data_IF_621014972213
#
_entry.id   IF_621014972213
#
_cell.length_a   1.000
_cell.length_b   1.000
_cell.length_c   1.000
_cell.angle_alpha   90.00
_cell.angle_beta   90.00
_cell.angle_gamma   90.00
#
_symmetry.space_group_name_H-M   'P 1'
#
loop_
_entity.id
_entity.type
_entity.pdbx_description
1 polymer ?
#
# COMPACT_ATOMS: atom_id res chain seq x y z
N UNK A 1 -21.23 -11.29 -25.53
CA UNK A 1 -19.73 -11.94 -24.97
C UNK A 1 -19.65 -10.83 -24.36
N UNK A 2 -19.36 -11.40 -22.80
CA UNK A 2 -19.28 -10.81 -21.53
C UNK A 2 -17.68 -9.53 -21.76
N UNK A 3 -17.80 -8.65 -21.38
CA UNK A 3 -16.21 -8.08 -21.50
C UNK A 3 -15.74 -8.57 -20.12
N UNK A 4 -14.37 -8.27 -20.14
CA UNK A 4 -13.29 -8.29 -19.25
C UNK A 4 -13.49 -7.36 -18.64
N UNK A 5 -13.76 -7.39 -17.32
CA UNK A 5 -14.19 -5.84 -16.48
C UNK A 5 -12.29 -5.59 -15.67
N UNK A 6 -12.38 -4.67 -15.16
CA UNK A 6 -11.23 -3.89 -14.95
C UNK A 6 -10.17 -4.71 -14.02
N UNK A 7 -10.96 -4.97 -13.00
CA UNK A 7 -9.98 -5.83 -12.23
C UNK A 7 -9.40 -6.99 -12.45
N UNK A 8 -10.32 -7.89 -13.37
CA UNK A 8 -9.38 -9.11 -14.44
C UNK A 8 -8.25 -8.36 -15.60
N UNK A 9 -8.74 -7.25 -16.19
CA UNK A 9 -7.55 -6.96 -16.91
C UNK A 9 -6.65 -6.78 -15.65
N UNK A 10 -6.47 -6.42 -14.65
CA UNK A 10 -5.43 -5.83 -13.37
C UNK A 10 -4.82 -6.83 -12.95
N UNK A 11 -5.66 -8.13 -12.88
CA UNK A 11 -4.89 -9.22 -12.24
C UNK A 11 -4.09 -9.55 -13.29
N UNK A 12 -4.54 -9.91 -14.65
CA UNK A 12 -3.93 -10.84 -15.75
C UNK A 12 -2.28 -9.89 -15.93
N UNK A 13 -3.08 -8.43 -15.97
CA UNK A 13 -1.38 -7.50 -16.45
C UNK A 13 -0.17 -7.71 -15.19
N UNK A 14 -1.09 -7.91 -14.10
CA UNK A 14 0.21 -7.93 -12.98
C UNK A 14 1.13 -9.81 -12.86
N UNK A 15 -0.10 -10.30 -12.87
CA UNK A 15 0.46 -12.17 -13.36
C UNK A 15 1.46 -11.67 -14.56
N UNK A 16 1.35 -11.25 -16.07
CA UNK A 16 1.84 -11.43 -16.95
C UNK A 16 3.36 -10.43 -16.89
N UNK A 17 3.05 -9.34 -15.49
CA UNK A 17 4.51 -8.47 -15.75
C UNK A 17 5.34 -9.58 -14.68
N UNK A 18 4.63 -9.97 -13.61
CA UNK A 18 5.80 -10.92 -12.55
C UNK A 18 6.24 -11.63 -13.70
N UNK A 19 5.39 -12.72 -14.03
CA UNK A 19 5.80 -14.06 -14.79
C UNK A 19 7.30 -13.49 -16.32
N UNK A 20 7.11 -12.01 -16.53
CA UNK A 20 8.26 -11.22 -17.38
C UNK A 20 9.34 -11.37 -16.36
N UNK A 21 9.11 -10.56 -15.37
CA UNK A 21 10.37 -10.17 -14.30
C UNK A 21 10.78 -11.51 -14.18
N UNK A 22 10.28 -12.45 -13.11
CA UNK A 22 11.10 -14.07 -13.12
C UNK A 22 11.95 -14.08 -13.96
N UNK A 23 11.81 -14.36 -15.50
CA UNK A 23 12.27 -14.92 -16.04
C UNK A 23 13.84 -14.08 -16.47
N UNK A 24 13.56 -12.23 -16.26
CA UNK A 24 14.84 -11.59 -16.38
C UNK A 24 15.48 -11.55 -15.26
N UNK A 25 14.56 -11.88 -13.83
CA UNK A 25 15.48 -11.88 -12.69
C UNK A 25 15.46 -12.75 -11.91
N UNK A 26 16.26 -13.81 -12.41
CA UNK A 26 16.70 -14.85 -11.19
C UNK A 26 16.35 -14.57 -9.24
N UNK A 27 17.02 -14.03 -8.65
CA UNK A 27 16.68 -13.61 -7.69
C UNK A 27 15.17 -13.41 -6.99
N UNK A 28 14.55 -12.91 -7.93
CA UNK A 28 12.95 -12.87 -8.17
C UNK A 28 12.11 -14.21 -7.51
N UNK A 29 12.31 -15.17 -8.30
CA UNK A 29 11.81 -16.04 -8.70
C UNK A 29 12.26 -16.85 -7.36
N UNK A 30 13.31 -16.99 -6.66
CA UNK A 30 13.72 -17.33 -5.48
C UNK A 30 13.03 -16.67 -4.34
N UNK A 31 12.73 -15.37 -4.04
CA UNK A 31 12.41 -14.51 -3.14
C UNK A 31 10.56 -14.88 -2.92
N UNK A 32 9.86 -15.08 -4.03
CA UNK A 32 8.59 -15.44 -4.77
C UNK A 32 8.13 -16.98 -3.96
N UNK A 33 9.43 -17.88 -4.35
CA UNK A 33 9.26 -18.99 -3.30
C UNK A 33 9.76 -19.37 -1.92
N UNK A 34 10.65 -18.22 -1.81
CA UNK A 34 10.63 -18.42 -0.55
C UNK A 34 9.33 -17.63 0.37
N UNK A 35 8.93 -16.72 -0.20
CA UNK A 35 7.86 -15.53 0.51
C UNK A 35 6.72 -16.63 0.43
N UNK A 36 6.17 -17.80 -0.63
CA UNK A 36 5.07 -18.84 -0.54
C UNK A 36 5.28 -19.64 0.12
N UNK A 37 6.66 -20.02 1.02
CA UNK A 37 7.11 -21.23 2.31
C UNK A 37 6.70 -20.86 2.99
N UNK A 38 7.17 -19.33 3.61
CA UNK A 38 6.79 -18.35 4.80
C UNK A 38 5.54 -18.48 5.21
N UNK A 39 4.43 -18.03 4.03
CA UNK A 39 2.77 -17.69 4.26
C UNK A 39 2.30 -19.13 4.10
N UNK A 40 3.22 -19.71 3.72
CA UNK A 40 2.64 -21.48 4.15
C UNK A 40 2.45 -21.92 5.42
N UNK A 41 3.81 -21.51 6.19
CA UNK A 41 4.56 -21.83 7.67
C UNK A 41 3.39 -20.93 8.36
N UNK A 42 2.92 -19.95 8.33
CA UNK A 42 2.54 -18.40 8.94
C UNK A 42 1.05 -19.23 9.10
N UNK A 43 -0.02 -19.57 7.96
CA UNK A 43 -0.87 -20.28 8.07
C UNK A 43 -1.42 -21.48 8.55
N UNK A 44 -0.02 -22.35 9.12
CA UNK A 44 -0.41 -23.52 9.38
C UNK A 44 -0.18 -22.87 10.99
N UNK A 45 0.43 -22.03 11.84
CA UNK A 45 0.83 -21.82 12.56
C UNK A 45 -0.57 -20.92 13.22
N UNK A 46 -0.80 -19.92 12.57
CA UNK A 46 -1.55 -18.75 13.26
C UNK A 46 -3.07 -19.19 13.03
N UNK A 47 -3.15 -19.44 11.83
CA UNK A 47 -4.84 -19.97 11.56
C UNK A 47 -5.21 -18.77 10.80
N UNK A 48 -6.58 -18.44 11.47
CA UNK A 48 -7.85 -17.41 10.81
C UNK A 48 -7.04 -15.43 11.03
N UNK A 49 -5.78 -16.10 12.55
CA UNK A 49 -5.31 -14.64 12.72
C UNK A 49 -4.56 -13.92 11.53
N UNK A 50 -3.93 -14.99 10.84
CA UNK A 50 -3.02 -14.76 10.04
C UNK A 50 -3.91 -14.43 8.69
N UNK A 51 -5.38 -14.65 8.59
CA UNK A 51 -5.80 -13.96 7.37
C UNK A 51 -6.32 -12.38 7.53
N UNK A 52 -5.99 -12.28 8.84
CA UNK A 52 -7.05 -10.80 9.09
C UNK A 52 -6.67 -9.60 8.52
N UNK A 53 -5.32 -9.54 7.73
CA UNK A 53 -5.07 -8.28 6.64
C UNK A 53 -5.42 -8.87 5.13
N UNK A 54 -5.47 -9.85 4.79
CA UNK A 54 -5.82 -10.11 3.62
C UNK A 54 -5.62 -12.11 3.71
N UNK A 55 -6.63 -12.68 2.70
CA UNK A 55 -6.44 -14.10 3.07
C UNK A 55 -5.19 -14.53 1.59
N UNK A 56 -4.93 -15.56 2.04
CA UNK A 56 -3.70 -16.43 1.64
C UNK A 56 -3.68 -16.08 -0.72
N UNK A 57 -4.99 -15.95 -0.56
CA UNK A 57 -5.08 -15.80 -2.66
C UNK A 57 -4.58 -14.37 -2.79
N UNK A 58 -5.12 -13.37 -1.65
CA UNK A 58 -4.72 -12.18 -1.86
C UNK A 58 -3.35 -11.57 -1.67
N UNK A 59 -2.71 -12.43 -0.81
CA UNK A 59 -1.04 -12.27 -0.56
C UNK A 59 -0.28 -13.25 -1.32
N UNK A 60 -0.61 -14.21 -2.19
CA UNK A 60 -0.05 -14.43 -3.45
C UNK A 60 -0.40 -13.51 -4.27
N UNK A 61 -0.96 -13.57 -4.69
CA UNK A 61 -1.45 -12.37 -6.11
C UNK A 61 -0.96 -10.72 -5.96
N UNK A 62 -0.66 -10.12 -4.71
CA UNK A 62 -0.75 -8.91 -4.41
C UNK A 62 0.69 -8.65 -4.37
N UNK A 63 1.08 -7.76 -5.50
CA UNK A 63 2.57 -7.09 -5.98
C UNK A 63 2.53 -5.38 -5.89
N UNK A 64 3.24 -4.70 -6.05
CA UNK A 64 3.50 -3.31 -6.25
C UNK A 64 5.00 -3.18 -7.34
N UNK A 65 4.75 -2.51 -7.90
CA UNK A 65 5.45 -2.15 -9.13
C UNK A 65 5.97 -0.84 -8.83
N UNK A 66 7.20 -0.71 -8.95
CA UNK A 66 8.19 0.90 -9.21
C UNK A 66 8.67 1.08 -10.44
N UNK A 67 7.72 2.31 -11.19
CA UNK A 67 8.28 2.39 -12.76
C UNK A 67 9.15 3.94 -12.29
N UNK A 68 9.82 3.94 -13.39
CA UNK A 68 10.06 5.62 -13.54
C UNK A 68 9.68 6.23 -14.76
N UNK A 69 9.53 7.12 -15.37
CA UNK A 69 9.04 7.66 -16.51
C UNK A 69 9.88 8.99 -17.14
N UNK A 70 10.06 9.56 -17.82
CA UNK A 70 11.14 10.65 -18.40
C UNK A 70 10.56 11.50 -18.23
N UNK A 71 8.76 11.88 -18.87
CA UNK A 71 8.40 13.39 -19.10
C UNK A 71 7.20 12.99 -18.83
N UNK A 72 6.34 14.10 -18.78
CA UNK A 72 4.97 14.21 -18.20
C UNK A 72 3.82 13.78 -19.29
N UNK A 73 4.29 13.65 -20.55
CA UNK A 73 3.94 12.93 -21.55
C UNK A 73 3.76 11.35 -21.47
N UNK A 74 4.33 10.69 -21.08
CA UNK A 74 4.53 9.83 -20.61
C UNK A 74 4.00 9.22 -19.55
N UNK A 75 4.04 10.05 -18.46
CA UNK A 75 3.21 10.14 -17.06
C UNK A 75 1.54 9.92 -17.53
N UNK A 76 1.29 11.01 -18.48
CA UNK A 76 -0.01 10.70 -19.30
C UNK A 76 -0.60 9.67 -19.67
N UNK A 77 0.51 9.64 -20.36
CA UNK A 77 0.01 8.03 -20.81
C UNK A 77 -0.36 7.15 -20.27
N UNK A 78 0.81 6.43 -18.76
CA UNK A 78 0.72 5.96 -18.33
C UNK A 78 -0.68 5.76 -17.12
N UNK A 79 -0.84 7.23 -16.79
CA UNK A 79 -2.52 6.97 -16.55
C UNK A 79 -3.70 6.77 -16.87
N UNK A 80 -3.78 6.60 -18.13
CA UNK A 80 -4.44 6.46 -18.93
C UNK A 80 -4.47 4.48 -19.58
N UNK A 81 -3.74 4.12 -19.06
CA UNK A 81 -3.14 2.74 -19.66
C UNK A 81 -3.61 2.19 -18.08
N UNK A 82 -3.30 2.53 -16.59
CA UNK A 82 -3.39 2.53 -15.78
C UNK A 82 -4.98 2.58 -15.15
N UNK A 83 -5.85 3.89 -15.68
CA UNK A 83 -6.88 3.76 -15.75
C UNK A 83 -8.49 2.64 -16.84
N UNK A 84 -7.64 2.25 -16.97
CA UNK A 84 -8.21 0.51 -18.05
C UNK A 84 -7.90 -0.54 -16.72
N UNK A 85 -7.22 -0.14 -16.23
CA UNK A 85 -7.00 -1.24 -15.48
C UNK A 85 -7.61 -1.36 -13.90
N UNK A 86 -8.70 -0.20 -13.95
CA UNK A 86 -9.06 0.38 -12.51
C UNK A 86 -8.46 0.92 -11.68
N UNK A 87 -7.27 1.57 -11.97
CA UNK A 87 -6.29 2.62 -11.28
C UNK A 87 -6.12 3.69 -10.98
N UNK A 88 -6.69 4.11 -9.99
CA UNK A 88 -6.08 5.89 -9.54
C UNK A 88 -5.33 6.20 -9.41
N UNK A 89 -4.57 7.72 -9.79
CA UNK A 89 -3.61 7.79 -8.88
C UNK A 89 -3.78 8.50 -7.87
N UNK A 90 -3.59 8.02 -6.36
CA UNK A 90 -3.43 8.66 -5.47
C UNK A 90 -2.11 8.99 -4.30
N UNK A 91 -2.08 10.19 -3.67
CA UNK A 91 -1.10 10.82 -2.96
C UNK A 91 -0.03 11.58 -4.01
N UNK A 92 0.58 12.24 -3.74
CA UNK A 92 1.61 13.03 -4.25
C UNK A 92 3.24 13.02 -3.35
N UNK A 93 4.05 12.28 -3.89
CA UNK A 93 5.51 12.02 -3.05
C UNK A 93 6.41 12.59 -3.57
N UNK A 94 7.42 13.58 -2.29
CA UNK A 94 8.40 13.81 -2.93
C UNK A 94 9.65 13.19 -2.85
N UNK A 95 11.08 13.47 -3.25
CA UNK A 95 12.35 12.65 -2.83
C UNK A 95 12.20 12.50 -1.64
N UNK A 96 12.72 11.77 -1.05
CA UNK A 96 13.21 10.95 0.61
C UNK A 96 14.40 11.96 0.71
N UNK A 97 14.84 12.57 1.68
CA UNK A 97 16.16 12.96 1.78
C UNK A 97 16.33 14.63 1.50
N UNK A 98 15.68 15.36 2.24
CA UNK A 98 15.97 16.85 2.00
C UNK A 98 17.54 16.99 2.17
N UNK A 99 18.17 16.43 2.53
CA UNK A 99 19.54 16.82 2.74
C UNK A 99 20.40 16.56 2.04
N UNK A 100 19.89 15.92 0.91
CA UNK A 100 20.87 15.88 -0.35
C UNK A 100 20.27 16.14 -1.60
N UNK A 101 20.54 17.75 -2.07
CA UNK A 101 20.20 18.50 -3.27
C UNK A 101 18.96 17.35 -3.98
N UNK A 102 17.68 17.79 -4.08
CA UNK A 102 16.30 17.18 -4.75
C UNK A 102 16.18 16.83 -5.99
N UNK A 103 16.52 15.72 -6.75
CA UNK A 103 16.20 15.46 -8.06
C UNK A 103 15.12 16.40 -8.23
N UNK A 104 14.66 16.77 -9.13
CA UNK A 104 12.91 16.96 -9.15
C UNK A 104 12.19 16.34 -9.69
N UNK A 105 11.92 15.28 -8.64
CA UNK A 105 10.84 13.80 -9.21
C UNK A 105 9.95 14.26 -8.43
N UNK A 106 8.79 14.30 -9.08
CA UNK A 106 7.25 14.04 -8.24
C UNK A 106 7.01 12.59 -8.37
N UNK A 107 6.41 11.95 -7.80
CA UNK A 107 5.63 10.65 -7.81
C UNK A 107 4.31 9.99 -7.00
N UNK A 108 3.44 9.30 -7.78
CA UNK A 108 1.83 9.07 -7.36
C UNK A 108 2.38 7.61 -7.46
N UNK A 109 0.98 6.73 -6.58
CA UNK A 109 0.99 5.70 -6.77
C UNK A 109 -0.59 5.17 -7.40
N UNK A 110 -0.17 4.73 -8.80
CA UNK A 110 -1.29 3.95 -8.75
C UNK A 110 -2.28 2.80 -8.13
N UNK A 111 -3.22 3.06 -7.68
CA UNK A 111 -3.84 1.43 -7.20
C UNK A 111 -5.79 1.69 -7.69
N UNK A 112 -6.32 0.97 -7.05
CA UNK A 112 -7.50 0.66 -7.17
C UNK A 112 -7.64 1.28 -5.64
N UNK A 113 -8.75 2.06 -5.87
CA UNK A 113 -9.47 2.36 -4.07
C UNK A 113 -10.61 2.02 -4.02
N UNK A 114 -11.34 1.22 -4.74
CA UNK A 114 -12.39 0.29 -4.34
C UNK A 114 -12.36 -0.92 -3.25
N UNK A 115 -12.58 -1.03 -2.42
CA UNK A 115 -12.53 -2.20 -1.46
C UNK A 115 -12.80 -3.59 -2.39
N UNK A 116 -13.43 -3.94 -2.90
CA UNK A 116 -14.48 -4.78 -3.25
C UNK A 116 -13.13 -5.42 -4.62
N UNK A 117 -12.47 -4.01 -5.49
CA UNK A 117 -11.26 -4.07 -6.47
C UNK A 117 -10.41 -4.60 -5.54
N UNK A 118 -9.62 -4.04 -4.37
CA UNK A 118 -8.21 -4.17 -3.57
C UNK A 118 -8.62 -5.75 -3.57
N UNK A 119 -9.68 -6.25 -2.94
CA UNK A 119 -9.89 -7.82 -2.53
C UNK A 119 -9.75 -8.54 -3.64
N UNK A 120 -9.81 -8.51 -4.16
CA UNK A 120 -9.33 -9.47 -5.84
C UNK A 120 -8.28 -9.04 -6.35
N UNK A 121 -7.76 -8.17 -6.61
CA UNK A 121 -6.72 -7.59 -7.62
C UNK A 121 -5.97 -6.19 -7.03
N UNK A 122 -5.35 -6.80 -6.03
CA UNK A 122 -4.75 -5.25 -5.64
C UNK A 122 -3.50 -4.44 -5.72
N UNK A 123 -3.27 -4.86 -6.97
CA UNK A 123 -2.03 -4.37 -7.70
C UNK A 123 -2.08 -2.89 -7.71
N UNK A 124 -0.37 -2.40 -7.08
CA UNK A 124 0.17 -1.19 -7.43
C UNK A 124 0.92 -1.12 -8.37
N UNK A 125 1.24 0.43 -8.46
CA UNK A 125 2.22 0.78 -9.40
C UNK A 125 2.92 1.96 -9.16
N UNK A 126 3.61 2.12 -8.16
CA UNK A 126 4.64 3.55 -7.93
C UNK A 126 5.36 4.26 -9.24
N UNK A 127 4.88 5.14 -9.67
CA UNK A 127 5.27 5.96 -10.23
C UNK A 127 5.83 7.46 -10.80
N UNK A 128 7.45 7.33 -10.82
CA UNK A 128 8.06 8.79 -10.60
C UNK A 128 8.06 9.08 -11.59
N UNK A 129 7.95 10.60 -11.78
CA UNK A 129 8.43 11.10 -13.16
C UNK A 129 9.67 12.32 -13.13
N UNK A 130 10.85 12.66 -13.34
CA UNK A 130 11.62 13.66 -13.45
C UNK A 130 11.48 14.54 -14.42
N UNK A 131 11.42 15.77 -13.44
CA UNK A 131 10.64 17.13 -14.31
C UNK A 131 11.60 17.92 -14.74
N UNK A 132 12.31 18.15 -15.85
CA UNK A 132 13.30 19.02 -16.26
C UNK A 132 13.59 20.50 -15.43
N UNK A 133 14.69 20.46 -14.97
CA UNK A 133 15.14 21.69 -13.98
C UNK A 133 16.60 21.56 -13.99
N UNK A 134 17.13 20.32 -13.92
CA UNK A 134 18.69 20.23 -13.85
C UNK A 134 19.48 19.43 -14.42
N UNK A 135 19.84 20.17 -15.65
CA UNK A 135 20.27 19.44 -16.73
C UNK A 135 21.68 18.29 -16.14
N UNK A 136 21.93 18.70 -14.83
CA UNK A 136 23.47 17.82 -14.55
C UNK A 136 22.95 16.47 -13.58
N UNK A 137 21.75 16.23 -13.17
CA UNK A 137 21.28 14.92 -12.67
C UNK A 137 21.22 13.72 -14.12
N UNK A 138 21.29 14.21 -15.61
CA UNK A 138 21.14 13.65 -16.65
C UNK A 138 22.58 12.68 -16.69
N UNK A 139 22.34 11.53 -16.00
CA UNK A 139 23.53 10.70 -16.55
C UNK A 139 22.67 9.28 -17.10
N UNK A 140 22.95 10.01 -18.25
CA UNK A 140 23.05 8.88 -19.58
C UNK A 140 22.16 7.31 -19.97
N UNK A 141 21.32 7.38 -18.94
CA UNK A 141 20.40 6.10 -19.07
C UNK A 141 18.85 5.55 -18.86
N UNK A 142 18.04 6.62 -19.62
CA UNK A 142 16.70 6.32 -19.96
C UNK A 142 16.28 6.77 -20.66
N UNK A 143 16.28 5.81 -21.47
CA UNK A 143 14.91 5.29 -23.19
C UNK A 143 13.71 5.41 -22.89
N UNK A 144 13.65 6.49 -23.65
CA UNK A 144 12.18 7.23 -23.12
C UNK A 144 11.06 5.98 -23.49
N UNK A 145 9.81 5.55 -23.01
CA UNK A 145 8.72 4.70 -23.01
C UNK A 145 7.92 4.80 -24.23
N UNK A 146 8.26 4.03 -25.10
CA UNK A 146 6.91 4.73 -26.44
C UNK A 146 6.22 3.91 -25.69
N UNK A 147 4.86 4.33 -25.70
CA UNK A 147 3.55 3.59 -26.13
C UNK A 147 3.11 3.26 -27.57
N UNK A 148 2.48 2.26 -27.53
CA UNK A 148 2.23 2.10 -29.42
C UNK A 148 0.49 2.28 -29.35
N UNK A 149 0.01 3.22 -30.26
CA UNK A 149 -1.20 4.49 -30.19
C UNK A 149 -2.32 3.11 -30.00
N UNK A 150 -2.25 1.66 -30.41
CA UNK A 150 -3.43 1.03 -30.02
C UNK A 150 -3.42 0.39 -28.92
N UNK A 151 -2.40 0.29 -28.15
CA UNK A 151 -2.60 0.79 -26.72
C UNK A 151 -3.26 1.48 -25.69
N UNK A 152 -3.20 2.99 -26.44
CA UNK A 152 -3.75 4.29 -25.71
C UNK A 152 -5.52 3.98 -26.32
N UNK A 153 -5.81 3.66 -27.45
CA UNK A 153 -7.21 3.63 -27.64
C UNK A 153 -7.26 2.55 -27.36
N UNK A 154 -7.32 1.32 -27.10
CA UNK A 154 -7.90 -0.13 -26.12
C UNK A 154 -8.16 0.48 -24.73
N UNK A 155 -6.55 1.19 -24.19
CA UNK A 155 -7.19 1.79 -23.12
C UNK A 155 -8.47 2.74 -22.65
N UNK A 156 -8.65 3.84 -23.76
CA UNK A 156 -9.64 4.88 -24.04
C UNK A 156 -10.92 3.82 -23.55
N UNK A 157 -10.80 3.27 -24.67
CA UNK A 157 -12.37 2.00 -24.66
C UNK A 157 -12.42 1.47 -23.83
N UNK A 158 -11.35 0.84 -22.65
CA UNK A 158 -11.76 -0.10 -21.56
C UNK A 158 -12.28 0.84 -20.62
N UNK A 159 -11.36 2.02 -20.12
CA UNK A 159 -12.14 3.07 -19.02
C UNK A 159 -14.03 3.40 -19.39
N UNK A 160 -13.96 3.74 -21.02
CA UNK A 160 -14.90 4.22 -21.13
C UNK A 160 -16.49 3.24 -21.45
N UNK A 161 -16.06 1.60 -21.56
CA UNK A 161 -17.29 0.71 -21.20
C UNK A 161 -17.01 0.04 -20.00
N UNK A 162 -15.86 0.05 -19.29
CA UNK A 162 -15.48 -0.55 -17.97
C UNK A 162 -15.13 -2.39 -18.10
N UNK A 163 -14.16 -2.24 -19.13
CA UNK A 163 -13.52 -3.42 -19.57
C UNK A 163 -13.34 -3.31 -21.23
N UNK A 164 -13.13 -4.38 -21.63
CA UNK A 164 -12.89 -5.11 -23.05
C UNK A 164 -12.81 -6.29 -23.38
N UNK A 165 -13.74 -6.64 -24.53
CA UNK A 165 -14.04 -7.91 -24.80
C UNK A 165 -12.91 -8.54 -25.14
N UNK A 166 -13.06 -9.92 -25.24
CA UNK A 166 -11.83 -10.71 -24.75
C UNK A 166 -10.67 -10.66 -25.76
N UNK A 167 -11.01 -10.57 -27.01
CA UNK A 167 -9.67 -9.92 -27.54
C UNK A 167 -9.17 -8.87 -27.57
N UNK A 168 -9.95 -7.95 -27.34
CA UNK A 168 -9.49 -6.43 -27.17
C UNK A 168 -8.64 -6.66 -25.84
N UNK A 169 -9.42 -7.56 -24.93
CA UNK A 169 -8.47 -7.94 -23.50
C UNK A 169 -7.58 -8.22 -23.85
N UNK A 170 -7.18 -9.53 -24.18
CA UNK A 170 -5.67 -10.04 -24.88
C UNK A 170 -4.50 -9.13 -25.23
N UNK A 171 -5.28 -8.06 -26.35
CA UNK A 171 -4.55 -7.26 -27.76
C UNK A 171 -3.65 -6.50 -26.60
N UNK A 172 -5.25 -5.82 -25.31
CA UNK A 172 -4.58 -4.50 -24.37
C UNK A 172 -3.53 -5.27 -23.78
N UNK A 173 -3.44 -6.45 -22.81
CA UNK A 173 -2.64 -6.93 -22.06
C UNK A 173 -0.82 -7.23 -22.68
N UNK A 174 -1.23 -7.88 -23.99
CA UNK A 174 0.25 -7.69 -24.88
C UNK A 174 0.88 -6.75 -24.43
N UNK A 175 0.10 -5.90 -25.34
CA UNK A 175 0.59 -4.75 -25.61
C UNK A 175 1.09 -4.24 -24.37
N UNK A 176 0.23 -4.00 -22.95
CA UNK A 176 0.51 -3.08 -22.01
C UNK A 176 2.21 -3.82 -21.11
N UNK A 177 1.76 -5.17 -21.26
CA UNK A 177 2.96 -6.31 -20.95
C UNK A 177 4.25 -5.61 -21.17
N UNK A 178 4.10 -5.53 -22.71
CA UNK A 178 5.55 -5.26 -23.57
C UNK A 178 5.78 -3.94 -23.87
N UNK A 179 5.00 -2.61 -22.83
CA UNK A 179 5.49 -1.82 -22.56
C UNK A 179 6.36 -1.32 -21.56
N UNK A 180 5.61 -2.00 -20.31
CA UNK A 180 6.41 -2.51 -18.65
C UNK A 180 7.68 -3.37 -18.85
N UNK A 181 7.88 -3.96 -19.53
CA UNK A 181 9.00 -5.20 -19.60
C UNK A 181 10.36 -4.84 -19.08
N UNK A 182 10.60 -5.32 -18.25
CA UNK A 182 11.77 -4.96 -17.72
C UNK A 182 13.28 -4.62 -18.40
N UNK A 183 13.10 -5.02 -19.68
CA UNK A 183 14.61 -5.66 -20.54
C UNK A 183 14.38 -4.42 -21.61
N UNK A 184 12.97 -3.57 -21.31
CA UNK A 184 12.83 -1.71 -22.12
C UNK A 184 12.60 -0.73 -21.20
N UNK A 185 12.91 -0.97 -20.06
CA UNK A 185 13.09 -0.07 -18.50
C UNK A 185 13.49 -0.64 -17.34
N UNK A 186 13.83 0.44 -16.47
CA UNK A 186 13.45 -0.52 -15.06
C UNK A 186 12.18 0.09 -14.27
N UNK A 187 11.92 -1.66 -14.04
CA UNK A 187 11.00 -2.16 -12.85
C UNK A 187 11.21 -3.09 -11.96
N UNK A 188 11.13 -2.57 -10.75
CA UNK A 188 11.27 -3.29 -9.48
C UNK A 188 9.86 -3.65 -9.27
N UNK A 189 9.63 -4.90 -8.71
CA UNK A 189 8.30 -6.02 -7.96
C UNK A 189 8.73 -6.40 -7.10
N UNK A 190 7.92 -5.86 -5.73
CA UNK A 190 7.87 -6.09 -4.58
C UNK A 190 6.53 -7.06 -4.03
N UNK A 191 6.59 -8.96 -4.21
CA UNK A 191 5.84 -9.61 -3.69
C UNK A 191 5.39 -9.24 -1.85
N UNK A 192 4.16 -9.57 -1.20
CA UNK A 192 4.14 -9.50 -0.25
C UNK A 192 4.33 -10.76 0.77
N UNK A 193 4.63 -10.97 1.49
CA UNK A 193 4.69 -11.84 2.40
C UNK A 193 4.06 -11.31 3.96
N UNK A 194 3.66 -12.13 4.68
CA UNK A 194 2.64 -12.63 6.30
C UNK A 194 4.07 -12.22 7.09
N UNK A 195 5.25 -12.86 7.22
CA UNK A 195 6.17 -12.57 7.93
C UNK A 195 7.32 -12.25 7.20
N UNK A 196 8.10 -10.92 7.71
CA UNK A 196 9.67 -10.40 6.46
C UNK A 196 10.18 -11.07 7.51
N UNK A 197 10.53 -11.16 9.11
CA UNK A 197 11.48 -11.44 9.38
C UNK A 197 11.90 -13.09 9.12
N UNK A 198 10.92 -13.90 9.03
CA UNK A 198 11.45 -14.78 9.08
C UNK A 198 11.84 -15.08 7.46
N UNK A 199 11.25 -14.76 6.42
CA UNK A 199 11.69 -14.61 5.23
C UNK A 199 12.82 -14.29 5.18
N UNK A 200 13.79 -13.18 5.70
CA UNK A 200 14.49 -12.40 5.92
C UNK A 200 15.94 -13.68 6.59
N UNK A 201 15.54 -14.54 7.13
CA UNK A 201 16.71 -14.97 7.90
C UNK A 201 16.69 -16.06 6.53
N UNK A 202 15.42 -16.66 6.07
CA UNK A 202 15.19 -18.04 5.21
C UNK A 202 16.04 -17.59 3.92
N UNK A 203 16.24 -16.25 3.92
CA UNK A 203 17.09 -15.61 2.34
C UNK A 203 18.66 -15.73 3.13
N UNK A 204 19.05 -15.53 3.85
CA UNK A 204 20.08 -15.12 4.68
C UNK A 204 20.56 -16.47 4.68
N UNK A 205 20.17 -17.38 5.16
CA UNK A 205 20.51 -18.97 5.11
C UNK A 205 20.87 -19.50 3.27
N UNK A 206 20.36 -18.73 2.63
CA UNK A 206 20.57 -19.04 0.66
C UNK A 206 21.70 -18.27 0.55
N UNK A 207 22.18 -17.42 1.30
CA UNK A 207 23.38 -16.65 0.68
C UNK A 207 22.69 -15.16 0.08
N UNK A 208 21.51 -14.97 0.46
CA UNK A 208 21.27 -13.32 -0.10
C UNK A 208 20.82 -12.68 0.80
N UNK A 209 21.87 -11.79 0.97
CA UNK A 209 22.22 -10.88 1.78
C UNK A 209 21.15 -10.05 1.60
N UNK A 210 20.37 -8.98 2.61
CA UNK A 210 19.29 -7.53 2.68
C UNK A 210 20.36 -6.65 2.27
N UNK A 211 19.76 -5.57 1.56
CA UNK A 211 20.73 -4.60 0.93
C UNK A 211 19.85 -3.34 2.12
N UNK A 212 21.05 -2.95 2.96
CA UNK A 212 20.77 -2.24 3.84
C UNK A 212 19.92 -2.22 4.79
N UNK A 213 18.77 -1.80 5.87
CA UNK A 213 17.54 -2.29 6.94
C UNK A 213 16.58 -2.33 6.50
N UNK A 214 15.59 -2.93 7.22
CA UNK A 214 14.37 -3.04 7.26
C UNK A 214 13.47 -1.64 7.03
N UNK A 215 13.07 -0.87 6.30
CA UNK A 215 12.39 0.01 6.12
C UNK A 215 11.00 -0.11 7.19
N UNK A 216 10.59 0.87 7.65
CA UNK A 216 9.43 1.04 8.35
C UNK A 216 8.96 0.67 9.86
N UNK A 217 8.20 0.37 10.42
CA UNK A 217 8.07 0.34 12.08
C UNK A 217 8.73 -1.16 11.96
N UNK A 218 9.30 -0.96 13.58
CA UNK A 218 10.03 -2.22 14.24
C UNK A 218 9.26 -3.58 14.07
N UNK A 219 9.97 -4.72 14.09
CA UNK A 219 8.95 -5.73 14.41
C UNK A 219 8.95 -5.59 16.05
N UNK A 220 7.61 -5.88 16.56
CA UNK A 220 7.60 -5.86 17.89
C UNK A 220 5.79 -6.52 18.35
N UNK A 221 5.61 -6.66 19.26
CA UNK A 221 4.86 -7.91 19.59
C UNK A 221 3.21 -7.36 19.37
N UNK A 222 3.14 -6.15 19.42
CA UNK A 222 1.54 -5.46 18.76
C UNK A 222 1.33 -6.02 17.53
N UNK A 223 0.66 -4.89 16.95
CA UNK A 223 0.11 -4.92 15.61
C UNK A 223 0.19 -4.41 14.64
N UNK A 224 1.05 -4.82 13.70
CA UNK A 224 1.55 -4.30 12.71
C UNK A 224 0.79 -3.64 12.05
N UNK A 225 1.38 -2.49 11.99
CA UNK A 225 0.96 -0.89 11.05
C UNK A 225 1.94 -0.72 9.86
N UNK A 226 0.80 0.29 9.13
CA UNK A 226 1.47 0.72 7.57
C UNK A 226 2.29 -0.78 6.88
N UNK A 227 3.68 -0.60 6.74
CA UNK A 227 4.19 -1.68 6.24
C UNK A 227 5.58 -1.75 6.54
N UNK A 228 6.17 -2.76 6.07
CA UNK A 228 7.99 -3.38 6.40
C UNK A 228 8.11 -3.35 5.35
N UNK A 229 9.12 -3.22 4.50
CA UNK A 229 9.74 -3.62 3.55
C UNK A 229 11.68 -3.84 3.68
N UNK A 230 12.02 -4.73 3.36
CA UNK A 230 13.13 -5.28 2.96
C UNK A 230 13.60 -5.19 1.58
N UNK A 231 14.62 -4.95 0.71
CA UNK A 231 15.44 -4.95 -0.31
C UNK A 231 16.49 -6.21 -0.48
N UNK A 232 16.83 -6.67 -1.21
CA UNK A 232 17.55 -7.67 -1.93
C UNK A 232 18.21 -7.27 -3.49
N UNK A 233 19.88 -7.07 -3.05
CA UNK A 233 20.19 -6.19 -4.31
C UNK A 233 19.52 -4.96 -5.35
N UNK A 234 20.22 -4.85 -6.22
CA UNK A 234 19.76 -3.84 -6.89
C UNK A 234 18.60 -3.29 -7.40
N UNK A 235 17.27 -4.74 -7.33
CA UNK A 235 16.53 -4.57 -8.22
C UNK A 235 15.05 -5.47 -7.04
N UNK A 236 15.24 -6.72 -6.07
CA UNK A 236 14.38 -7.36 -5.74
C UNK A 236 13.98 -6.53 -4.01
N UNK A 237 12.79 -6.51 -4.05
CA UNK A 237 12.45 -6.24 -3.01
C UNK A 237 10.87 -7.05 -2.20
N UNK A 238 10.82 -6.73 -0.93
CA UNK A 238 9.53 -7.66 -0.88
C UNK A 238 9.09 -7.12 0.62
N UNK A 239 7.63 -6.87 0.63
CA UNK A 239 6.45 -5.98 1.75
C UNK A 239 5.78 -6.93 2.91
N UNK A 240 5.80 -6.52 3.73
CA UNK A 240 4.66 -7.05 5.06
C UNK A 240 3.78 -5.81 5.04
N UNK A 241 2.58 -5.81 4.52
CA UNK A 241 1.55 -4.89 5.23
C UNK A 241 0.78 -4.76 6.71
N UNK A 242 0.72 -4.14 7.17
CA UNK A 242 0.07 -3.86 8.33
C UNK A 242 -1.38 -3.07 8.27
N UNK A 243 -1.69 -2.68 9.17
CA UNK A 243 -2.70 -1.55 9.36
C UNK A 243 -2.65 -0.14 9.23
N UNK A 244 -3.85 0.17 8.14
CA UNK A 244 -3.67 1.52 7.63
C UNK A 244 -3.65 2.52 8.71
N UNK A 245 -3.02 3.71 9.06
CA UNK A 245 -3.10 4.90 10.29
C UNK A 245 -3.68 6.09 10.05
N UNK A 246 -4.47 6.27 10.69
CA UNK A 246 -5.60 7.40 10.94
C UNK A 246 -4.92 8.71 10.97
N UNK A 247 -4.68 10.18 11.23
CA UNK A 247 -4.22 11.53 11.51
C UNK A 247 -3.52 11.11 12.51
N UNK A 248 -4.38 10.64 13.56
CA UNK A 248 -3.61 10.52 15.03
C UNK A 248 -2.39 9.37 15.01
N UNK A 249 -2.65 8.39 14.57
CA UNK A 249 -1.93 7.22 14.25
C UNK A 249 -0.49 7.71 13.16
N UNK A 250 -0.82 8.57 12.65
CA UNK A 250 0.11 8.91 11.80
C UNK A 250 1.26 10.10 12.88
N UNK A 251 0.52 10.90 13.40
CA UNK A 251 1.28 11.42 14.45
C UNK A 251 1.97 10.99 15.40
N UNK A 252 1.45 9.97 15.82
CA UNK A 252 1.84 8.58 16.96
C UNK A 252 2.80 8.06 16.48
N UNK A 253 3.11 7.85 15.36
CA UNK A 253 4.17 6.85 14.19
C UNK A 253 5.48 8.45 14.00
N UNK A 254 5.26 9.25 14.09
CA UNK A 254 6.31 10.60 13.72
C UNK A 254 6.95 10.71 14.77
N UNK A 255 5.93 11.20 16.01
CA UNK A 255 6.41 10.86 17.43
C UNK A 255 7.24 9.84 17.98
N UNK A 256 7.35 8.43 17.64
CA UNK A 256 8.00 7.23 18.28
C UNK A 256 9.16 7.15 17.11
N UNK A 257 9.01 7.31 16.12
CA UNK A 257 10.44 7.64 14.90
C UNK A 257 11.29 8.58 15.56
N UNK A 258 11.01 10.11 15.83
CA UNK A 258 11.89 11.10 16.38
C UNK A 258 12.30 10.69 17.59
N UNK A 259 11.84 9.94 18.30
CA UNK A 259 11.60 9.43 20.30
C UNK A 259 12.96 8.44 19.58
N UNK A 260 12.90 7.36 18.78
CA UNK A 260 13.54 6.26 18.62
C UNK A 260 15.06 6.91 17.82
N UNK A 261 14.88 8.35 17.22
CA UNK A 261 16.19 8.59 16.93
C UNK A 261 17.14 9.66 17.99
N UNK A 262 16.15 10.29 19.14
CA UNK A 262 16.90 10.93 20.39
C UNK A 262 16.80 9.26 21.06
N UNK A 263 16.86 8.42 21.50
CA UNK A 263 17.52 7.48 21.91
C UNK A 263 18.61 7.18 21.49
N UNK A 264 18.77 6.43 20.58
CA UNK A 264 20.08 5.90 19.66
C UNK A 264 21.08 7.08 19.91
N UNK A 265 21.01 8.54 19.58
CA UNK A 265 21.81 10.12 20.18
C UNK A 265 22.28 9.69 21.45
N UNK A 266 21.35 9.42 22.44
CA UNK A 266 21.89 9.34 23.68
C UNK A 266 22.30 8.09 24.16
N UNK A 267 21.83 6.53 24.12
CA UNK A 267 22.70 5.11 23.73
C UNK A 267 23.42 4.14 22.14
N UNK A 268 24.01 5.09 21.67
CA UNK A 268 24.29 4.28 20.09
C UNK A 268 25.09 2.70 20.36
N UNK A 269 24.78 2.09 21.58
CA UNK A 269 25.14 0.89 21.81
C UNK A 269 23.88 -0.09 21.32
N UNK A 270 22.39 0.42 21.20
CA UNK A 270 21.41 -0.62 21.36
C UNK A 270 21.16 -0.20 19.85
N UNK A 271 20.26 -1.32 19.09
CA UNK A 271 20.53 -1.33 18.17
C UNK A 271 19.00 -0.18 17.77
N UNK A 272 19.03 0.16 16.54
CA UNK A 272 17.29 0.55 15.79
C UNK A 272 16.06 0.03 16.06
N UNK A 273 16.53 -1.06 16.15
CA UNK A 273 15.49 -2.49 16.18
C UNK A 273 14.67 -2.57 17.72
N UNK A 274 15.86 -2.56 19.20
CA UNK A 274 15.69 -2.83 19.91
C UNK A 274 15.27 -1.63 20.87
N UNK A 275 16.02 0.08 20.41
CA UNK A 275 14.95 0.92 20.82
C UNK A 275 13.87 1.30 20.05
N UNK A 276 13.57 1.13 18.92
CA UNK A 276 12.01 1.42 18.11
C UNK A 276 11.03 0.91 18.85
N UNK A 277 11.27 -1.11 19.01
CA UNK A 277 10.70 -1.66 19.88
C UNK A 277 10.38 -1.80 21.26
N UNK A 278 11.35 -0.90 21.95
CA UNK A 278 11.02 -0.75 23.22
C UNK A 278 9.78 0.72 23.37
N UNK A 279 10.21 1.71 22.70
CA UNK A 279 9.55 3.12 22.13
C UNK A 279 7.71 2.81 22.07
N UNK A 280 7.79 1.39 21.02
CA UNK A 280 6.25 1.14 20.28
C UNK A 280 6.12 0.54 21.62
N UNK A 281 6.27 -0.51 22.07
CA UNK A 281 5.53 -0.98 23.38
C UNK A 281 5.14 -0.34 24.40
N UNK A 282 5.98 0.91 24.62
CA UNK A 282 5.38 1.88 25.31
C UNK A 282 4.28 2.70 24.93
N UNK A 283 4.47 2.94 23.82
CA UNK A 283 3.51 4.18 23.21
C UNK A 283 2.26 3.58 21.77
N UNK A 284 2.00 2.61 21.51
CA UNK A 284 1.39 2.05 21.10
C UNK A 284 0.11 0.49 21.94
N UNK A 285 -0.92 0.98 21.87
CA UNK A 285 -1.77 -0.28 22.30
C UNK A 285 -1.30 -1.83 21.79
N UNK A 286 -1.22 -2.71 22.37
CA UNK A 286 -0.39 -3.81 21.86
C UNK A 286 -1.43 -4.01 21.55
N UNK A 287 -2.98 -4.16 21.40
CA UNK A 287 -4.12 -4.92 20.63
C UNK A 287 -4.76 -4.05 19.54
N UNK A 288 -5.19 -4.36 18.23
CA UNK A 288 -6.21 -3.85 17.28
C UNK A 288 -7.14 -3.15 18.08
N UNK A 289 -8.16 -3.42 18.71
CA UNK A 289 -9.45 -3.50 20.06
C UNK A 289 -8.65 -1.79 20.32
N UNK A 290 -7.28 -1.90 21.22
CA UNK A 290 -6.81 -0.79 21.41
C UNK A 290 -6.43 0.43 20.80
N UNK A 291 -6.10 -0.19 19.24
CA UNK A 291 -5.71 0.78 18.26
C UNK A 291 -6.87 1.43 17.58
N UNK A 292 -8.11 0.93 17.67
CA UNK A 292 -9.34 1.32 17.24
C UNK A 292 -9.79 2.14 17.99
N UNK A 293 -10.33 1.68 19.36
CA UNK A 293 -10.52 3.16 20.92
C UNK A 293 -9.86 4.05 20.66
N UNK A 294 -8.71 4.04 20.32
CA UNK A 294 -7.93 5.20 20.19
C UNK A 294 -7.69 5.83 19.34
N UNK A 295 -8.78 5.71 18.00
CA UNK A 295 -8.39 6.24 16.19
C UNK A 295 -7.29 5.95 16.03
N UNK A 296 -6.39 5.31 16.31
CA UNK A 296 -4.94 5.61 15.74
C UNK A 296 -4.74 4.36 14.35
N UNK A 297 -5.49 3.65 13.94
CA UNK A 297 -5.76 3.34 13.27
C UNK A 297 -7.10 2.53 12.23
N UNK A 298 -7.21 2.39 10.61
CA UNK A 298 -8.89 2.14 10.09
C UNK A 298 -8.89 0.90 10.44
N UNK A 299 -10.41 0.70 10.87
CA UNK A 299 -11.17 -0.39 10.45
C UNK A 299 -12.11 -0.33 10.25
N UNK A 300 -12.93 -1.47 9.25
CA UNK A 300 -14.11 -1.49 9.13
C UNK A 300 -14.61 -2.11 10.58
N UNK A 301 -16.11 -2.55 10.46
CA UNK A 301 -16.93 -2.24 11.95
C UNK A 301 -18.06 -3.08 10.98
N UNK A 302 -18.25 -4.62 11.45
CA UNK A 302 -19.54 -5.50 11.07
C UNK A 302 -20.60 -5.67 12.55
N UNK A 303 -21.72 -5.93 12.76
CA UNK A 303 -22.69 -6.03 13.56
C UNK A 303 -22.68 -8.06 13.63
N UNK A 304 -22.38 -7.95 14.89
CA UNK A 304 -22.18 -9.56 15.33
C UNK A 304 -23.58 -10.35 15.15
N UNK A 305 -23.65 -11.26 14.60
CA UNK A 305 -25.23 -12.08 14.93
C UNK A 305 -25.52 -12.28 16.13
N UNK A 306 -27.03 -11.68 16.22
CA UNK A 306 -27.98 -12.02 17.06
C UNK A 306 -27.66 -13.43 17.65
N UNK A 307 -27.74 -14.20 17.33
CA UNK A 307 -28.00 -15.47 17.61
C UNK A 307 -26.58 -16.45 18.26
N UNK A 308 -24.95 -15.47 17.83
CA UNK A 308 -23.79 -15.39 18.43
C UNK A 308 -23.45 -14.72 19.80
N UNK A 309 -24.60 -13.59 19.72
CA UNK A 309 -24.70 -12.46 21.26
C UNK A 309 -25.05 -13.38 22.40
N UNK A 310 -24.71 -13.68 23.57
CA UNK A 310 -25.26 -13.54 25.09
C UNK A 310 -26.43 -12.72 24.84
N UNK A 311 -27.58 -13.45 25.13
CA UNK A 311 -29.05 -13.42 25.43
C UNK A 311 -29.11 -12.86 26.82
N UNK A 312 -28.42 -11.62 27.04
CA UNK A 312 -28.28 -10.99 28.78
C UNK A 312 -29.98 -9.59 28.55
N UNK A 313 -30.64 -9.97 27.59
CA UNK A 313 -32.01 -9.07 28.07
C UNK A 313 -31.69 -7.34 27.96
N UNK A 314 -30.03 -7.02 27.53
CA UNK A 314 -29.72 -5.68 27.53
C UNK A 314 -29.62 -5.20 25.81
N UNK A 315 -29.93 -4.07 25.78
CA UNK A 315 -30.13 -3.12 24.61
C UNK A 315 -29.12 -2.90 23.76
N UNK A 316 -28.75 -2.42 22.74
CA UNK A 316 -27.44 -2.17 22.41
C UNK A 316 -26.49 -0.78 23.18
N UNK A 317 -25.06 -0.72 23.72
CA UNK A 317 -24.99 0.52 24.42
C UNK A 317 -24.85 1.82 23.64
N UNK A 318 -24.56 2.56 24.09
CA UNK A 318 -24.17 4.00 23.52
C UNK A 318 -23.05 3.83 23.09
N UNK A 319 -22.37 4.24 21.75
CA UNK A 319 -21.07 4.98 21.40
C UNK A 319 -20.78 3.38 20.86
N UNK A 320 -19.48 3.87 20.08
CA UNK A 320 -18.72 2.62 19.21
C UNK A 320 -17.60 2.04 20.36
N UNK A 321 -17.12 2.58 21.13
CA UNK A 321 -16.31 1.67 22.38
C UNK A 321 -17.10 0.85 23.67
N UNK A 322 -18.63 0.98 23.94
CA UNK A 322 -19.18 0.22 24.56
C UNK A 322 -19.77 -0.81 23.33
N UNK A 323 -20.15 -0.93 22.19
CA UNK A 323 -20.15 -1.73 21.26
C UNK A 323 -18.88 -3.15 20.94
N UNK A 324 -17.89 -2.32 20.50
CA UNK A 324 -16.73 -3.14 20.75
C UNK A 324 -16.45 -3.80 21.99
N UNK A 325 -16.53 -3.43 23.34
CA UNK A 325 -16.77 -4.13 24.38
C UNK A 325 -17.78 -4.80 24.52
N UNK A 326 -18.74 -4.46 24.47
CA UNK A 326 -19.83 -5.73 24.51
C UNK A 326 -20.12 -6.95 23.80
N UNK A 327 -18.89 -6.95 22.51
CA UNK A 327 -19.37 -7.63 21.30
C UNK A 327 -20.45 -7.36 20.44
N UNK A 328 -21.24 -6.34 20.75
CA UNK A 328 -22.40 -5.98 19.64
C UNK A 328 -21.57 -5.76 18.09
N UNK A 329 -20.21 -5.54 18.04
CA UNK A 329 -19.92 -5.31 16.50
C UNK A 329 -18.26 -5.98 16.81
N UNK A 330 -17.90 -6.25 16.02
CA UNK A 330 -16.51 -6.23 15.51
C UNK A 330 -15.60 -5.74 14.65
N UNK A 331 -14.49 -5.28 15.28
CA UNK A 331 -13.69 -4.40 14.23
C UNK A 331 -12.80 -5.31 13.23
N UNK A 332 -12.43 -4.97 12.10
CA UNK A 332 -11.55 -5.90 10.87
C UNK A 332 -10.81 -4.69 10.74
N UNK A 333 -9.49 -4.99 10.73
CA UNK A 333 -8.65 -3.70 10.41
C UNK A 333 -8.53 -3.63 8.84
N UNK A 334 -8.15 -2.23 8.16
CA UNK A 334 -7.84 -2.30 7.14
C UNK A 334 -6.67 -1.94 6.67
N UNK A 335 -6.20 -2.76 5.84
CA UNK A 335 -4.81 -2.94 4.94
C UNK A 335 -4.13 -2.03 4.64
N UNK A 336 -3.05 -1.42 4.80
CA UNK A 336 -2.56 -0.14 4.54
C UNK A 336 -1.98 -0.60 2.52
N UNK A 337 -3.01 -0.02 1.93
CA UNK A 337 -2.53 0.33 0.74
C UNK A 337 -1.50 0.71 -0.10
N UNK A 338 -1.28 1.83 0.40
CA UNK A 338 0.07 2.49 0.16
C UNK A 338 1.80 2.58 -0.02
N UNK A 339 2.04 3.42 0.30
CA UNK A 339 3.89 3.65 0.18
C UNK A 339 4.34 4.43 1.41
N UNK A 340 5.55 3.90 1.80
CA UNK A 340 6.04 5.06 2.90
C UNK A 340 6.86 6.23 2.00
N UNK A 341 7.31 7.15 2.25
CA UNK A 341 6.55 7.83 3.42
C UNK A 341 5.32 8.37 3.05
N UNK A 342 4.55 9.21 3.89
CA UNK A 342 3.34 9.78 4.03
C UNK A 342 3.35 10.52 2.33
N UNK A 343 1.93 10.48 1.87
CA UNK A 343 2.08 11.62 1.09
C UNK A 343 2.35 13.01 1.63
N UNK A 344 2.99 13.92 0.66
CA UNK A 344 3.40 14.75 0.99
C UNK A 344 2.24 16.30 -0.04
N UNK A 345 1.75 17.44 1.05
CA UNK A 345 0.97 18.06 0.08
C UNK A 345 1.64 19.04 -0.90
N UNK A 346 3.43 19.54 -0.41
CA UNK A 346 3.80 20.13 -1.48
C UNK A 346 5.28 19.18 -0.67
N UNK A 347 5.43 18.68 -2.37
CA UNK A 347 6.59 17.92 -2.26
C UNK A 347 7.90 18.62 -2.20
N UNK A 348 8.18 19.57 -2.80
CA UNK A 348 9.25 20.41 -3.11
C UNK A 348 9.45 21.67 -3.63
N UNK A 349 10.17 22.34 -3.17
CA UNK A 349 10.24 24.40 -3.96
C UNK A 349 10.39 24.48 -5.02
N UNK A 350 9.96 23.44 -6.11
CA UNK A 350 9.89 23.90 -7.47
C UNK A 350 9.42 24.84 -7.91
N UNK A 351 9.68 25.75 -8.79
CA UNK A 351 8.71 26.84 -9.58
C UNK A 351 8.55 26.52 -10.98
N UNK A 352 7.29 26.18 -11.37
CA UNK A 352 6.36 25.92 -10.51
C UNK A 352 6.05 24.72 -9.49
N UNK A 353 5.43 24.73 -8.25
CA UNK A 353 5.36 23.55 -7.28
C UNK A 353 5.49 21.88 -8.08
N UNK A 354 5.93 21.21 -7.66
CA UNK A 354 5.37 20.02 -8.11
C UNK A 354 4.44 18.68 -7.57
N UNK A 355 3.53 19.72 -6.94
CA UNK A 355 2.57 19.21 -6.03
C UNK A 355 1.54 18.73 -6.76
N UNK A 356 0.39 18.06 -6.20
CA UNK A 356 -0.89 16.67 -6.33
C UNK A 356 -1.23 17.57 -7.29
N UNK A 357 -1.72 19.04 -7.64
CA UNK A 357 -2.51 19.95 -8.82
C UNK A 357 -1.65 19.40 -10.15
N UNK A 358 -0.15 19.63 -9.60
CA UNK A 358 0.73 19.77 -11.11
C UNK A 358 0.42 18.27 -11.89
N UNK A 359 0.13 16.98 -10.90
CA UNK A 359 0.28 15.96 -11.33
C UNK A 359 -1.38 15.36 -11.68
N UNK A 360 -2.33 16.34 -11.07
CA UNK A 360 -3.93 16.07 -11.88
C UNK A 360 -3.73 16.99 -13.14
N UNK A 361 -3.01 17.65 -13.00
CA UNK A 361 -2.75 18.83 -14.89
C UNK A 361 -1.87 17.52 -15.62
N UNK A 362 -1.38 17.29 -15.07
CA UNK A 362 -0.44 16.17 -16.49
C UNK A 362 -0.96 15.04 -16.37
N UNK A 363 -1.98 14.09 -15.88
CA UNK A 363 -2.28 12.71 -15.69
C UNK A 363 -3.83 13.41 -16.46
N UNK A 364 -4.61 14.73 -16.24
CA UNK A 364 -5.91 14.88 -16.48
C UNK A 364 -6.61 14.28 -15.76
N UNK A 365 -6.57 14.37 -14.67
CA UNK A 365 -7.16 13.66 -13.64
C UNK A 365 -7.28 13.60 -12.32
N UNK A 366 -7.78 13.96 -11.34
CA UNK A 366 -7.69 13.98 -9.86
C UNK A 366 -6.84 13.11 -9.21
N UNK A 367 -5.82 13.52 -8.76
CA UNK A 367 -4.94 12.89 -7.24
C UNK A 367 -5.87 12.59 -6.34
N UNK A 368 -6.10 11.56 -5.87
CA UNK A 368 -6.77 11.36 -4.54
C UNK A 368 -6.18 11.28 -3.25
N UNK A 369 -6.33 11.91 -2.25
CA UNK A 369 -5.67 11.27 -0.82
C UNK A 369 -6.15 10.00 -0.75
N UNK A 370 -5.07 9.32 -0.28
CA UNK A 370 -5.46 8.06 0.28
C UNK A 370 -6.07 8.01 1.76
N UNK A 371 -5.99 9.27 2.90
CA UNK A 371 -6.54 9.18 3.95
C UNK A 371 -8.16 9.17 3.80
N UNK A 372 -8.68 9.86 2.59
CA UNK A 372 -9.80 9.79 2.63
C UNK A 372 -11.00 8.56 2.14
N UNK A 373 -9.93 8.32 1.33
CA UNK A 373 -10.54 6.30 0.83
C UNK A 373 -10.70 5.24 2.41
N UNK A 374 -9.92 5.26 3.11
CA UNK A 374 -9.60 4.80 4.51
C UNK A 374 -10.76 5.42 5.13
N UNK A 375 -10.98 6.82 5.50
CA UNK A 375 -11.91 7.37 6.10
C UNK A 375 -13.47 6.92 5.94
N UNK A 376 -13.50 6.99 4.31
CA UNK A 376 -14.75 6.63 3.95
C UNK A 376 -15.07 5.02 4.27
N UNK A 377 -13.85 4.07 3.98
CA UNK A 377 -14.52 2.64 4.09
C UNK A 377 -15.08 2.90 5.47
N UNK A 378 -14.06 3.15 6.51
CA UNK A 378 -14.53 3.38 7.77
C UNK A 378 -16.26 3.64 8.00
N UNK A 379 -16.18 4.99 7.40
CA UNK A 379 -17.70 5.18 7.67
C UNK A 379 -18.85 4.50 7.15
N UNK A 380 -18.56 4.00 5.53
CA UNK A 380 -19.55 3.22 5.43
C UNK A 380 -19.73 2.29 6.18
N UNK A 381 -18.95 1.20 6.60
CA UNK A 381 -19.01 0.26 7.63
C UNK A 381 -19.93 0.33 8.97
N UNK A 382 -19.60 1.79 9.35
CA UNK A 382 -20.17 2.58 11.10
C UNK A 382 -21.88 2.61 10.48
N UNK A 383 -21.79 2.62 9.14
CA UNK A 383 -23.49 3.68 8.75
C UNK A 383 -24.05 1.97 8.70
N UNK A 384 -23.02 1.08 8.25
CA UNK A 384 -23.93 -0.30 7.79
C UNK A 384 -24.16 -1.12 9.28
N UNK A 385 -23.25 -0.99 9.88
CA UNK A 385 -23.19 -1.45 11.41
C UNK A 385 -24.49 -1.00 12.25
N UNK A 386 -24.35 0.53 12.30
CA UNK A 386 -25.17 1.28 12.91
C UNK A 386 -27.43 1.10 12.45
N UNK A 387 -27.32 0.69 11.11
CA UNK A 387 -28.72 0.32 10.32
C UNK A 387 -28.89 -1.09 11.02
N UNK A 388 -27.90 -2.20 10.82
CA UNK A 388 -28.12 -3.47 11.01
C UNK A 388 -28.61 -3.73 12.84
N UNK A 389 -27.94 -3.00 13.61
CA UNK A 389 -28.07 -2.66 15.31
C UNK A 389 -29.71 -2.09 15.15
N UNK A 390 -30.12 -1.09 14.03
CA UNK A 390 -31.42 -0.64 14.28
C UNK A 390 -30.91 0.67 15.44
N UNK A 391 -29.83 1.01 15.23
CA UNK A 391 -29.16 2.11 16.54
C UNK A 391 -29.21 3.99 15.74
N UNK A 392 -28.59 5.05 16.29
CA UNK A 392 -28.27 5.86 15.86
C UNK A 392 -27.04 5.81 14.70
N UNK A 393 -26.81 6.67 14.02
CA UNK A 393 -25.58 6.85 12.93
C UNK A 393 -23.87 6.80 14.24
N UNK A 394 -23.48 5.72 13.97
CA UNK A 394 -22.29 5.66 14.76
C UNK A 394 -21.44 7.04 13.95
N UNK A 395 -20.15 7.74 15.20
CA UNK A 395 -19.26 8.25 14.62
C UNK A 395 -17.95 7.65 15.07
N UNK A 396 -17.07 7.71 14.24
CA UNK A 396 -15.56 7.42 14.78
C UNK A 396 -15.35 7.69 16.43
N UNK A 397 -14.50 6.81 16.98
CA UNK A 397 -13.72 7.15 17.75
C UNK A 397 -13.08 8.54 18.19
N UNK A 398 -12.59 9.81 19.21
CA UNK A 398 -12.15 10.53 18.90
C UNK A 398 -10.81 10.22 19.78
N UNK A 399 -9.81 11.11 18.29
CA UNK A 399 -8.54 10.78 18.45
C UNK A 399 -8.11 11.20 20.14
N UNK A 400 -7.07 10.51 20.71
CA UNK A 400 -6.42 11.23 21.75
C UNK A 400 -5.68 12.47 21.53
N UNK A 401 -5.56 13.05 22.86
CA UNK A 401 -4.56 14.63 22.35
C UNK A 401 -3.39 14.11 21.76
N UNK A 402 -2.97 14.85 20.78
CA UNK A 402 -1.17 14.70 20.63
C UNK A 402 -0.81 14.27 21.63
N UNK A 403 0.76 13.32 21.98
CA UNK A 403 1.64 13.51 23.01
C UNK A 403 1.94 14.75 23.13
N UNK A 404 2.66 15.06 24.43
CA UNK A 404 3.37 16.48 24.20
C UNK A 404 4.66 16.76 23.41
N UNK A 405 4.94 18.04 22.92
CA UNK A 405 6.11 18.06 21.66
C UNK A 405 7.23 17.85 22.75
#
# INVERSE_FOLDING_TARGET
MNAVPPWQLRARFARALSDAYAREVPAHATLVDVAARVDADVLRRDGDRARRLGGIERVRAERHAAIRVATPGELHAVGQIFAALGMCPVGAYAPGDAAARPAPVVSTLFRPVDPGELARAPFRVFTSVLVPGDRRSFTAERQQRVFPPELLRLAERAEAEHGLPPEGARRFLDLATAAFLPSRAPVDLTPRVFDLDDLHRRMADRGVAMTGGIQGPPHWDGPGVLLRRASFGARCAVEARGIALTPAGWARYDAMTAETDRLLAIDPVLSRQEAAAKIWAMCLPATEAGLARQDLAYFTYRATDPAARRRDGLGPPAGLAGLLHGGWITAEPIVYEDVLPRPVADPGTADPPLDADWLAGVLDRPVHDPVEHYARQRQDSLDDASRALGIAPLAPPAAPPSPPD
#
